data_IF_313054594788
#
_entry.id   IF_313054594788
#
_cell.length_a   1.000
_cell.length_b   1.000
_cell.length_c   1.000
_cell.angle_alpha   90.00
_cell.angle_beta   90.00
_cell.angle_gamma   90.00
#
_symmetry.space_group_name_H-M   'P 1'
#
loop_
_entity.id
_entity.type
_entity.pdbx_description
1 polymer ?
#
# COMPACT_ATOMS: atom_id res chain seq x y z
N UNK A 1 -16.66 20.59 1.27
CA UNK A 1 -16.26 20.98 0.32
C UNK A 1 -14.51 20.60 -0.13
N UNK A 2 -14.62 20.61 -1.45
CA UNK A 2 -14.45 20.94 -2.75
C UNK A 2 -15.00 20.62 -4.02
N UNK A 3 -15.71 21.08 -5.05
CA UNK A 3 -16.45 20.54 -5.91
C UNK A 3 -15.25 20.20 -7.33
N UNK A 4 -15.21 18.83 -7.69
CA UNK A 4 -13.82 18.99 -8.68
C UNK A 4 -14.80 19.42 -10.62
N UNK A 5 -14.50 21.10 -10.59
CA UNK A 5 -14.53 21.39 -12.08
C UNK A 5 -14.48 20.66 -12.95
N UNK A 6 -15.20 19.53 -13.39
CA UNK A 6 -15.14 19.18 -15.14
C UNK A 6 -15.37 19.75 -16.17
N UNK A 7 -14.75 20.93 -16.52
CA UNK A 7 -14.85 22.00 -17.34
C UNK A 7 -14.09 21.10 -19.00
N UNK A 8 -15.16 20.64 -19.33
CA UNK A 8 -15.41 20.10 -20.68
C UNK A 8 -16.24 21.28 -21.73
N UNK A 9 -15.19 21.67 -22.63
CA UNK A 9 -15.10 22.91 -23.49
C UNK A 9 -15.01 21.88 -24.73
N UNK A 10 -16.66 21.90 -25.40
CA UNK A 10 -16.72 21.46 -26.66
C UNK A 10 -16.91 22.41 -27.18
N UNK A 11 -15.66 22.96 -28.11
CA UNK A 11 -16.38 24.15 -29.15
C UNK A 11 -17.06 23.53 -30.10
N UNK A 12 -18.28 24.73 -29.92
CA UNK A 12 -18.91 24.72 -31.07
C UNK A 12 -18.29 24.92 -32.75
N UNK A 13 -18.04 24.49 -33.29
CA UNK A 13 -17.63 24.47 -34.55
C UNK A 13 -19.08 25.26 -35.66
N UNK A 14 -19.09 26.40 -35.71
CA UNK A 14 -20.03 27.21 -35.85
C UNK A 14 -19.76 27.20 -38.03
N UNK A 15 -20.64 26.27 -38.56
CA UNK A 15 -20.53 26.24 -40.04
C UNK A 15 -21.07 28.48 -39.99
N UNK A 16 -20.38 28.88 -40.68
CA UNK A 16 -20.79 30.05 -41.16
C UNK A 16 -20.49 29.83 -42.76
N UNK A 17 -22.02 29.97 -43.15
CA UNK A 17 -22.03 30.09 -44.87
C UNK A 17 -21.54 30.54 -46.00
N UNK A 18 -21.14 29.24 -47.06
CA UNK A 18 -20.42 29.52 -48.11
C UNK A 18 -21.26 31.00 -48.86
N UNK A 19 -20.92 31.67 -49.92
CA UNK A 19 -21.36 32.31 -51.24
C UNK A 19 -20.10 32.99 -51.83
N UNK A 20 -20.52 32.13 -52.92
CA UNK A 20 -19.62 32.84 -54.03
C UNK A 20 -17.99 33.20 -54.50
N UNK A 21 -17.37 32.14 -55.18
CA UNK A 21 -16.87 32.12 -57.03
C UNK A 21 -15.36 33.36 -56.56
N UNK A 22 -13.80 32.96 -57.04
CA UNK A 22 -13.33 32.07 -58.18
C UNK A 22 -12.70 33.13 -58.65
N UNK A 23 -11.20 33.46 -58.07
CA UNK A 23 -10.15 33.74 -58.85
C UNK A 23 -8.86 33.58 -57.78
N UNK A 24 -8.06 32.69 -57.66
CA UNK A 24 -6.61 32.32 -57.90
C UNK A 24 -6.28 30.70 -57.35
N UNK A 25 -6.72 29.70 -58.29
CA UNK A 25 -6.02 28.69 -58.04
C UNK A 25 -4.54 28.82 -58.30
N UNK A 26 -3.73 29.42 -57.69
CA UNK A 26 -2.34 29.32 -57.47
C UNK A 26 -1.48 29.27 -56.57
N UNK A 27 -1.69 29.50 -55.22
CA UNK A 27 -0.98 29.46 -54.32
C UNK A 27 -2.02 28.72 -52.88
N UNK A 28 -2.72 27.32 -53.18
CA UNK A 28 -3.74 26.54 -52.68
C UNK A 28 -2.71 25.49 -52.07
N UNK A 29 -2.45 25.22 -53.68
CA UNK A 29 -1.23 23.95 -53.84
C UNK A 29 -0.18 24.03 -52.51
N UNK A 30 0.64 24.87 -51.79
CA UNK A 30 1.73 24.80 -50.83
C UNK A 30 1.50 24.86 -49.97
N UNK A 31 0.02 25.96 -49.68
CA UNK A 31 -0.94 26.09 -48.12
C UNK A 31 -1.09 24.49 -47.95
N UNK A 32 -1.54 23.60 -48.51
CA UNK A 32 -2.33 22.29 -48.34
C UNK A 32 -1.34 21.78 -47.92
N UNK A 33 -0.14 21.45 -48.19
CA UNK A 33 1.11 20.70 -47.89
C UNK A 33 1.35 21.45 -46.67
N UNK A 34 1.66 22.47 -46.62
CA UNK A 34 2.05 22.83 -44.56
C UNK A 34 0.96 22.38 -43.74
N UNK A 35 -0.12 22.62 -43.92
CA UNK A 35 -1.63 22.65 -43.18
C UNK A 35 -1.41 20.91 -42.83
N UNK A 36 -1.51 20.07 -43.95
CA UNK A 36 -1.73 18.79 -43.92
C UNK A 36 -0.08 18.37 -42.73
N UNK A 37 0.32 18.76 -43.15
CA UNK A 37 1.98 18.11 -42.60
C UNK A 37 1.91 18.72 -41.21
N UNK A 38 1.06 19.81 -40.46
CA UNK A 38 1.06 20.67 -39.28
C UNK A 38 -0.11 19.43 -38.93
N UNK A 39 -0.93 19.23 -39.56
CA UNK A 39 -2.14 18.08 -38.45
C UNK A 39 -1.58 17.33 -38.04
N UNK A 40 -0.65 16.18 -39.73
CA UNK A 40 0.22 14.68 -38.85
C UNK A 40 0.78 14.92 -37.72
N UNK A 41 1.51 16.23 -37.49
CA UNK A 41 2.96 16.22 -36.65
C UNK A 41 1.88 17.01 -35.24
N UNK A 42 0.50 17.24 -35.37
CA UNK A 42 0.10 17.80 -34.25
C UNK A 42 -1.04 16.48 -33.67
N UNK A 43 -1.43 15.45 -34.68
CA UNK A 43 -2.20 14.53 -34.32
C UNK A 43 -1.09 13.28 -33.56
N UNK A 44 -0.06 13.19 -34.27
CA UNK A 44 1.32 12.59 -33.77
C UNK A 44 1.58 12.39 -32.21
N UNK A 45 1.60 13.95 -31.98
CA UNK A 45 1.82 14.51 -30.86
C UNK A 45 1.14 14.39 -30.01
N UNK A 46 -0.46 14.50 -30.01
CA UNK A 46 -1.42 14.22 -29.21
C UNK A 46 -1.35 12.60 -28.97
N UNK A 47 -1.12 11.44 -29.95
CA UNK A 47 -1.14 9.85 -29.38
C UNK A 47 -0.17 9.73 -28.71
N UNK A 48 1.03 10.46 -28.91
CA UNK A 48 2.50 10.02 -28.05
C UNK A 48 1.88 10.84 -26.51
N UNK A 49 1.35 11.91 -26.54
CA UNK A 49 1.02 12.58 -24.84
C UNK A 49 -0.30 11.33 -24.46
N UNK A 50 -1.16 10.74 -25.35
CA UNK A 50 -2.20 10.04 -24.92
C UNK A 50 -1.73 8.41 -24.10
N UNK A 51 -0.72 8.07 -24.66
CA UNK A 51 -0.12 7.22 -24.15
C UNK A 51 0.77 7.45 -23.18
N UNK A 52 1.53 8.27 -22.78
CA UNK A 52 2.08 8.24 -21.70
C UNK A 52 1.39 8.60 -20.74
N UNK A 53 -0.21 9.35 -20.78
CA UNK A 53 -1.04 9.25 -19.66
C UNK A 53 -1.41 8.58 -19.40
N UNK A 54 -1.71 7.67 -20.47
CA UNK A 54 -1.94 5.86 -19.96
C UNK A 54 -1.33 5.19 -19.25
N UNK A 55 0.32 5.32 -19.70
CA UNK A 55 0.81 4.41 -19.37
C UNK A 55 1.25 4.76 -17.82
N UNK A 56 1.23 6.24 -17.32
CA UNK A 56 1.48 6.45 -15.85
C UNK A 56 0.46 6.24 -14.90
N UNK A 57 -0.96 5.89 -15.65
CA UNK A 57 -2.56 5.87 -14.97
C UNK A 57 -2.22 4.43 -14.91
N UNK A 58 -1.56 3.31 -15.60
CA UNK A 58 -1.52 2.28 -15.58
C UNK A 58 -0.47 1.66 -14.23
N UNK A 59 0.58 2.30 -14.28
CA UNK A 59 1.93 2.48 -13.50
C UNK A 59 1.44 2.92 -11.46
N UNK A 60 0.65 3.83 -11.31
CA UNK A 60 0.19 4.35 -10.56
C UNK A 60 -1.37 2.80 -10.03
N UNK A 61 -2.00 2.77 -11.72
CA UNK A 61 -2.99 1.65 -10.69
C UNK A 61 -2.48 0.35 -9.90
N UNK A 62 -1.06 -0.08 -10.28
CA UNK A 62 0.07 -1.53 -10.63
C UNK A 62 0.15 -0.74 -8.83
N UNK A 63 0.73 0.37 -8.43
CA UNK A 63 1.65 0.54 -7.65
C UNK A 63 0.46 0.97 -6.37
N UNK A 64 -0.41 1.01 -6.50
CA UNK A 64 -2.02 1.38 -5.78
C UNK A 64 -2.12 -0.39 -5.26
N UNK A 65 -2.21 -0.98 -6.39
CA UNK A 65 -2.25 -2.63 -6.06
C UNK A 65 -1.57 -3.13 -5.31
N UNK A 66 -0.33 -3.47 -5.69
CA UNK A 66 1.07 -3.90 -4.72
C UNK A 66 1.08 -3.11 -3.22
N UNK A 67 0.38 -1.86 -2.97
CA UNK A 67 0.47 -1.48 -1.93
C UNK A 67 -0.94 -2.31 -1.06
N UNK A 68 -2.03 -2.17 -1.71
CA UNK A 68 -2.83 -3.06 -0.52
C UNK A 68 -2.79 -4.63 -0.91
N UNK A 69 -1.62 -5.28 -1.34
CA UNK A 69 -1.25 -6.70 -1.37
C UNK A 69 -0.59 -6.56 -0.06
N UNK A 70 0.56 -5.56 -0.14
CA UNK A 70 1.94 -5.48 1.39
C UNK A 70 1.00 -5.16 2.67
N UNK A 71 -0.27 -4.21 2.51
CA UNK A 71 -1.13 -4.08 3.70
C UNK A 71 -1.84 -4.79 4.31
N UNK A 72 -2.48 -6.18 3.02
CA UNK A 72 -3.44 -6.88 3.46
C UNK A 72 -2.36 -8.27 4.19
N UNK A 73 -0.83 -8.75 3.37
CA UNK A 73 -0.18 -9.12 4.20
C UNK A 73 0.26 -8.76 5.54
N UNK A 74 0.66 -7.85 5.72
CA UNK A 74 0.67 -6.64 6.88
C UNK A 74 0.02 -7.20 8.07
N UNK A 75 -1.63 -6.90 7.86
CA UNK A 75 -2.42 -7.22 8.67
C UNK A 75 -2.77 -8.64 9.19
N UNK A 76 -2.79 -9.73 8.28
CA UNK A 76 -2.42 -11.25 8.49
C UNK A 76 -1.10 -11.46 9.05
N UNK A 77 -0.32 -10.71 9.10
CA UNK A 77 1.18 -11.57 10.01
C UNK A 77 0.49 -10.46 12.02
N UNK A 78 0.34 -9.38 11.70
CA UNK A 78 0.06 -9.14 13.06
C UNK A 78 -1.47 -9.23 13.26
N UNK A 79 -2.09 -10.29 12.99
CA UNK A 79 -3.11 -11.17 13.61
C UNK A 79 -2.64 -12.68 13.94
N UNK A 80 -1.71 -12.79 13.20
CA UNK A 80 -0.64 -14.12 13.28
C UNK A 80 0.44 -13.79 14.67
N UNK A 81 0.85 -12.85 14.95
CA UNK A 81 1.40 -12.27 15.97
C UNK A 81 0.17 -12.15 17.64
N UNK A 82 -0.79 -11.65 17.35
CA UNK A 82 -2.10 -12.07 18.51
C UNK A 82 -2.21 -12.96 18.67
N UNK A 83 -2.30 -13.84 17.40
CA UNK A 83 -2.71 -15.18 17.85
C UNK A 83 -1.76 -16.06 18.66
N UNK A 84 -0.13 -15.88 18.73
CA UNK A 84 0.75 -16.56 19.08
C UNK A 84 0.98 -16.07 20.37
N UNK A 85 0.66 -14.59 20.36
CA UNK A 85 0.87 -14.41 21.53
C UNK A 85 -0.33 -14.84 22.94
N UNK A 86 -1.48 -15.02 22.52
CA UNK A 86 -2.66 -15.67 22.80
C UNK A 86 -2.37 -17.04 23.11
N UNK A 87 -1.85 -18.03 22.34
CA UNK A 87 -1.64 -19.23 22.57
C UNK A 87 -0.71 -19.26 23.63
N UNK A 88 0.70 -18.57 23.90
CA UNK A 88 1.36 -18.85 24.34
C UNK A 88 1.37 -18.75 26.08
N UNK A 89 -0.12 -17.19 26.09
CA UNK A 89 -0.90 -16.88 27.55
C UNK A 89 -1.65 -17.95 27.74
N UNK A 90 -2.54 -18.77 26.97
CA UNK A 90 -3.01 -19.93 27.25
C UNK A 90 -2.47 -21.15 28.19
N UNK A 91 -0.99 -21.31 27.53
CA UNK A 91 -0.46 -22.38 27.47
C UNK A 91 0.10 -22.63 29.07
N UNK A 92 0.49 -20.99 29.42
CA UNK A 92 1.25 -20.71 30.55
C UNK A 92 -0.25 -20.64 32.11
N UNK A 93 -0.91 -20.34 31.09
CA UNK A 93 -2.74 -19.94 32.05
C UNK A 93 -2.88 -21.47 32.42
N UNK A 94 -2.61 -22.53 31.74
CA UNK A 94 -2.98 -23.79 31.91
C UNK A 94 -1.67 -24.50 32.65
N UNK A 95 -0.74 -23.98 32.92
CA UNK A 95 0.47 -25.13 33.06
C UNK A 95 1.37 -25.35 32.60
N UNK A 96 1.31 -25.59 30.80
CA UNK A 96 2.14 -26.27 30.00
C UNK A 96 2.66 -25.57 29.55
N UNK A 97 4.01 -25.17 30.17
CA UNK A 97 5.23 -24.33 29.91
C UNK A 97 5.73 -25.29 28.68
N UNK A 98 5.20 -26.52 28.39
CA UNK A 98 6.97 -26.67 27.02
C UNK A 98 5.91 -26.34 25.79
N UNK A 99 4.16 -26.62 26.23
CA UNK A 99 3.65 -26.09 25.06
C UNK A 99 3.82 -24.23 25.07
N UNK A 100 4.25 -23.97 26.11
CA UNK A 100 3.89 -22.19 25.89
C UNK A 100 5.60 -21.96 25.38
N UNK A 101 6.58 -22.62 25.81
CA UNK A 101 7.77 -22.47 24.74
C UNK A 101 7.53 -22.68 23.40
N UNK A 102 6.90 -23.95 23.05
CA UNK A 102 7.07 -24.29 21.22
C UNK A 102 6.21 -23.06 20.82
N UNK A 103 4.53 -22.47 21.42
CA UNK A 103 3.91 -21.49 21.13
C UNK A 103 4.74 -19.91 20.71
N UNK A 104 6.01 -19.64 22.11
CA UNK A 104 6.51 -18.72 21.80
C UNK A 104 7.48 -18.64 20.79
N UNK A 105 8.06 -19.91 20.74
CA UNK A 105 8.63 -20.24 19.36
C UNK A 105 9.03 -19.21 17.84
N UNK A 106 7.22 -19.96 17.80
CA UNK A 106 6.12 -19.54 16.99
C UNK A 106 5.90 -17.83 16.63
N UNK A 107 6.05 -17.09 17.36
CA UNK A 107 5.43 -16.05 17.83
C UNK A 107 6.96 -15.57 17.47
N UNK A 108 8.07 -15.45 17.87
CA UNK A 108 9.43 -15.51 17.45
C UNK A 108 9.82 -14.76 16.42
N UNK A 109 9.80 -16.38 15.57
CA UNK A 109 9.81 -16.57 14.26
C UNK A 109 8.59 -15.20 13.60
N UNK A 110 7.49 -15.18 13.72
CA UNK A 110 6.80 -14.46 13.31
C UNK A 110 6.63 -12.87 13.47
N UNK A 111 7.41 -12.77 14.79
CA UNK A 111 7.88 -11.05 14.78
C UNK A 111 8.98 -10.70 14.14
N UNK A 112 10.19 -11.59 13.22
CA UNK A 112 11.13 -11.32 12.69
C UNK A 112 10.31 -10.61 11.26
N UNK A 113 9.25 -11.60 10.70
CA UNK A 113 8.64 -11.00 9.62
C UNK A 113 8.30 -9.53 9.78
N UNK A 114 7.75 -9.14 10.67
CA UNK A 114 7.07 -7.94 10.80
C UNK A 114 8.01 -6.64 11.43
N UNK A 115 8.61 -6.44 12.12
CA UNK A 115 9.61 -5.54 12.67
C UNK A 115 9.86 -4.72 11.87
N UNK A 116 10.45 -4.84 11.02
CA UNK A 116 10.69 -3.79 9.84
C UNK A 116 9.61 -3.30 8.88
N UNK A 117 8.46 -3.85 9.26
CA UNK A 117 7.23 -3.75 8.51
C UNK A 117 6.17 -2.18 9.01
N UNK A 118 6.34 -2.10 10.42
CA UNK A 118 5.97 -1.09 12.03
C UNK A 118 7.01 -0.56 12.06
N UNK A 119 5.87 0.79 13.11
CA UNK A 119 7.20 1.88 13.67
C UNK A 119 7.97 1.79 14.77
N UNK A 120 9.03 2.03 14.55
CA UNK A 120 10.18 1.91 15.40
C UNK A 120 9.54 1.93 17.10
N UNK A 121 8.71 2.54 17.27
CA UNK A 121 8.22 2.71 19.02
C UNK A 121 7.34 1.35 19.16
N UNK A 122 6.44 0.83 18.16
CA UNK A 122 5.82 -0.56 18.02
C UNK A 122 7.14 -1.60 18.28
N UNK A 123 8.28 -1.52 17.88
CA UNK A 123 9.56 -2.50 17.86
C UNK A 123 10.09 -2.76 18.56
N UNK A 124 10.45 -1.63 19.52
CA UNK A 124 10.60 -1.31 21.02
C UNK A 124 10.16 -2.18 21.87
N UNK A 125 8.73 -1.63 22.33
CA UNK A 125 7.90 -1.97 23.00
C UNK A 125 7.60 -3.97 23.14
N UNK A 126 7.41 -4.02 21.71
CA UNK A 126 7.40 -5.65 21.69
C UNK A 126 8.34 -6.33 21.43
N UNK A 127 9.28 -6.20 20.70
CA UNK A 127 10.58 -6.84 21.73
C UNK A 127 11.27 -6.62 22.45
N UNK A 128 11.17 -5.89 23.67
CA UNK A 128 11.40 -5.85 24.90
C UNK A 128 10.67 -6.71 25.56
N UNK A 129 9.13 -6.59 25.43
CA UNK A 129 8.57 -7.68 25.76
C UNK A 129 8.59 -8.80 25.63
N UNK A 130 8.96 -9.74 24.52
CA UNK A 130 9.53 -10.93 23.70
C UNK A 130 10.60 -11.11 24.85
N UNK A 131 11.52 -10.63 24.41
CA UNK A 131 12.74 -10.90 25.42
C UNK A 131 12.31 -11.24 27.10
N UNK A 132 11.78 -10.36 27.78
CA UNK A 132 11.31 -10.34 29.11
C UNK A 132 10.44 -12.12 29.26
N UNK A 133 9.52 -12.07 28.41
CA UNK A 133 8.94 -13.47 28.52
C UNK A 133 9.67 -14.42 27.93
N UNK A 134 10.55 -14.30 27.03
CA UNK A 134 11.36 -15.50 26.73
C UNK A 134 12.52 -15.79 28.27
N UNK A 135 13.09 -14.60 28.53
CA UNK A 135 13.85 -15.16 30.25
C UNK A 135 13.12 -15.63 30.75
N UNK A 136 11.76 -15.27 31.18
CA UNK A 136 10.92 -15.59 32.37
C UNK A 136 10.34 -17.44 32.50
N UNK A 137 10.52 -17.74 30.67
CA UNK A 137 10.13 -19.02 29.80
C UNK A 137 11.15 -19.89 30.21
N UNK A 138 12.57 -19.32 29.92
CA UNK A 138 13.94 -20.05 30.01
C UNK A 138 14.26 -20.30 31.50
N UNK A 139 13.95 -19.40 32.13
CA UNK A 139 14.07 -20.02 33.81
C UNK A 139 13.88 -21.63 34.44
N UNK A 140 14.42 -22.17 35.17
CA UNK A 140 14.82 -23.00 35.59
C UNK A 140 13.37 -23.38 36.41
N UNK A 141 13.10 -22.68 37.13
CA UNK A 141 11.32 -22.97 37.28
C UNK A 141 10.47 -21.56 36.90
N UNK A 142 9.76 -21.50 35.39
CA UNK A 142 9.33 -20.49 35.40
C UNK A 142 8.07 -19.93 36.18
N UNK A 143 7.79 -18.52 36.68
CA UNK A 143 6.67 -18.14 37.31
C UNK A 143 5.52 -17.72 36.70
N UNK A 144 4.94 -18.48 37.01
CA UNK A 144 3.37 -18.49 36.50
C UNK A 144 2.48 -17.19 36.25
N UNK A 145 2.60 -16.16 37.46
CA UNK A 145 1.73 -15.32 37.49
C UNK A 145 2.15 -13.87 37.17
N UNK A 146 4.01 -14.40 37.66
CA UNK A 146 4.53 -13.36 36.39
C UNK A 146 4.14 -13.40 35.19
N UNK A 147 4.31 -14.48 34.58
CA UNK A 147 4.39 -14.74 32.68
C UNK A 147 3.00 -14.38 32.40
N UNK A 148 2.08 -14.75 33.10
CA UNK A 148 0.84 -14.08 32.67
C UNK A 148 0.69 -12.77 32.71
N UNK A 149 0.93 -11.97 33.57
CA UNK A 149 1.16 -10.70 33.44
C UNK A 149 2.21 -10.19 32.14
N UNK A 150 3.25 -10.82 32.49
CA UNK A 150 3.89 -10.35 31.16
C UNK A 150 3.46 -10.43 29.65
N UNK A 151 3.02 -11.45 29.16
CA UNK A 151 2.07 -11.71 28.23
C UNK A 151 0.95 -10.99 27.98
N UNK A 152 0.40 -10.64 28.65
CA UNK A 152 -0.85 -9.75 28.99
C UNK A 152 -0.46 -8.31 28.27
N UNK A 153 0.68 -8.14 29.07
CA UNK A 153 1.39 -6.83 28.31
C UNK A 153 1.92 -6.80 27.00
N UNK A 154 2.25 -7.63 26.56
CA UNK A 154 2.31 -8.21 25.45
C UNK A 154 1.17 -8.11 24.23
N UNK A 155 0.43 -8.53 25.19
CA UNK A 155 -1.24 -9.11 24.03
C UNK A 155 -1.40 -7.11 23.76
N UNK A 156 -1.26 -6.53 24.67
CA UNK A 156 -1.56 -5.33 24.49
C UNK A 156 -0.59 -4.44 23.64
N UNK A 157 0.62 -4.27 23.91
CA UNK A 157 1.59 -3.91 22.92
C UNK A 157 1.56 -4.18 21.35
N UNK A 158 0.85 -5.88 21.33
CA UNK A 158 0.50 -6.12 20.18
C UNK A 158 -0.37 -5.96 19.19
N UNK A 159 -1.81 -5.64 19.93
CA UNK A 159 -2.93 -4.79 19.78
C UNK A 159 -2.78 -3.80 19.56
N UNK A 160 -1.80 -2.88 19.66
CA UNK A 160 -1.14 -1.58 19.66
C UNK A 160 -0.61 -1.27 18.68
N UNK A 161 -0.07 -1.98 17.46
CA UNK A 161 0.37 -1.85 16.43
C UNK A 161 0.43 -0.74 15.84
N UNK A 162 1.45 0.04 15.43
CA UNK A 162 0.84 0.96 14.32
C UNK A 162 1.94 0.44 13.20
N UNK A 163 1.34 1.09 11.99
CA UNK A 163 1.78 0.53 10.57
C UNK A 163 2.79 1.97 10.25
N UNK A 164 3.64 1.36 9.60
CA UNK A 164 4.63 2.65 8.94
C UNK A 164 3.53 3.48 7.91
#
# INVERSE_FOLDING_TARGET
>A
MRQLKLVLVIGLLSLFSLTACEEVTKTATEKSSEVAEQTKDAADKAKDTATDVADKAKDTATDAKNKAVDLVALKDSVTGMQTGVTQTLTAVKAGDFAKAKDEFGKLQESWTTIKDNIKPESVTSIQSGLDTVKASLEASQPDKAKLITQLEGLVKSVGGIALK
#
